data_IF_489986950045
#
_entry.id   IF_489986950045
#
_cell.length_a   1.000
_cell.length_b   1.000
_cell.length_c   1.000
_cell.angle_alpha   90.00
_cell.angle_beta   90.00
_cell.angle_gamma   90.00
#
_symmetry.space_group_name_H-M   'P 1'
#
loop_
_entity.id
_entity.type
_entity.pdbx_description
1 polymer ?
#
# COMPACT_ATOMS: atom_id res chain seq x y z
N UNK A 1 -15.12 -9.71 -20.26
CA UNK A 1 -14.68 -8.73 -19.33
C UNK A 1 -12.88 -9.44 -19.27
N UNK A 2 -11.64 -8.98 -19.06
CA UNK A 2 -10.46 -9.56 -19.03
C UNK A 2 -9.71 -9.50 -17.69
N UNK A 3 -8.95 -10.09 -16.83
CA UNK A 3 -9.06 -10.15 -15.35
C UNK A 3 -7.58 -10.40 -15.61
N UNK A 4 -6.37 -10.05 -14.61
CA UNK A 4 -5.37 -10.22 -14.38
C UNK A 4 -5.01 -10.27 -12.66
N UNK A 5 -4.36 -11.39 -12.05
CA UNK A 5 -4.27 -11.29 -10.75
C UNK A 5 -2.58 -11.32 -10.43
N UNK A 6 -2.53 -10.82 -9.77
CA UNK A 6 -1.08 -11.24 -9.24
C UNK A 6 -0.38 -10.74 -7.85
N UNK A 7 0.53 -11.58 -6.82
CA UNK A 7 0.88 -11.16 -5.65
C UNK A 7 2.26 -10.52 -5.55
N UNK A 8 2.38 -9.75 -4.44
CA UNK A 8 3.70 -9.11 -4.51
C UNK A 8 3.95 -9.12 -3.48
N UNK A 9 5.06 -10.23 -2.80
CA UNK A 9 5.56 -10.23 -1.49
C UNK A 9 6.76 -9.42 -1.35
N UNK A 10 6.38 -8.99 0.22
CA UNK A 10 7.10 -8.31 0.62
C UNK A 10 7.73 -8.23 1.84
N UNK A 11 8.98 -8.42 2.57
CA UNK A 11 9.38 -8.46 4.09
C UNK A 11 10.64 -7.69 4.08
N UNK A 12 10.02 -6.62 4.61
CA UNK A 12 10.65 -5.69 4.85
C UNK A 12 11.93 -5.23 5.70
N UNK A 13 12.98 -4.89 5.77
CA UNK A 13 14.20 -4.47 6.41
C UNK A 13 13.83 -3.97 7.84
N UNK A 14 12.85 -2.45 7.18
CA UNK A 14 12.50 -2.03 8.50
C UNK A 14 11.25 -2.37 9.02
N UNK A 15 10.99 -1.68 10.59
CA UNK A 15 9.72 -2.28 11.13
C UNK A 15 8.74 -1.10 10.56
N UNK A 16 8.97 -0.37 9.64
CA UNK A 16 8.09 1.09 9.32
C UNK A 16 8.94 1.28 8.03
N UNK A 17 8.67 1.17 6.46
CA UNK A 17 9.23 1.49 5.47
C UNK A 17 7.77 1.59 4.50
N UNK A 18 7.95 2.68 3.40
CA UNK A 18 7.22 2.50 2.18
C UNK A 18 8.02 2.68 1.08
N UNK A 19 7.62 1.27 0.05
CA UNK A 19 7.76 0.92 -0.98
C UNK A 19 7.10 1.66 -1.93
N UNK A 20 7.64 2.05 -2.92
CA UNK A 20 6.88 2.58 -4.43
C UNK A 20 6.73 1.23 -5.07
N UNK A 21 5.41 1.07 -5.80
CA UNK A 21 4.77 0.48 -6.65
C UNK A 21 4.44 0.46 -7.53
N UNK A 22 4.42 1.73 -8.27
CA UNK A 22 3.81 2.38 -9.67
C UNK A 22 4.21 1.40 -10.33
N UNK A 23 6.12 1.44 -11.06
CA UNK A 23 6.36 0.80 -11.56
C UNK A 23 6.02 -0.30 -12.27
N UNK A 24 5.98 -1.33 -11.06
CA UNK A 24 5.23 -2.72 -10.78
C UNK A 24 3.70 -2.78 -11.61
N UNK A 25 2.99 -1.83 -10.80
CA UNK A 25 1.18 -1.58 -11.44
C UNK A 25 1.40 -1.71 -12.94
N UNK A 26 2.46 -0.16 -13.28
CA UNK A 26 2.21 -0.15 -14.38
C UNK A 26 2.44 -1.36 -15.58
N UNK A 27 3.43 -2.18 -15.06
CA UNK A 27 4.24 -3.29 -15.21
C UNK A 27 3.01 -4.30 -16.01
N UNK A 28 2.11 -4.60 -14.54
CA UNK A 28 1.34 -5.65 -14.71
C UNK A 28 -0.26 -5.16 -15.80
N UNK A 29 -0.58 -3.99 -15.37
CA UNK A 29 -1.27 -3.32 -16.14
C UNK A 29 -1.35 -3.50 -17.78
N UNK A 30 0.31 -3.76 -18.19
CA UNK A 30 0.52 -3.18 -19.84
C UNK A 30 0.56 -5.11 -19.76
N UNK A 31 0.79 -5.75 -18.94
CA UNK A 31 0.84 -7.08 -19.00
C UNK A 31 -0.68 -7.56 -19.61
N UNK A 32 -1.60 -7.17 -18.84
CA UNK A 32 -3.39 -7.58 -18.82
C UNK A 32 -3.53 -7.47 -20.19
N UNK A 33 -3.09 -6.36 -21.02
CA UNK A 33 -3.91 -6.18 -22.23
C UNK A 33 -4.98 -5.56 -22.25
N UNK A 34 -5.36 -4.91 -20.91
CA UNK A 34 -6.66 -4.01 -21.10
C UNK A 34 -6.23 -2.92 -21.02
N UNK A 35 -7.45 -2.29 -22.12
CA UNK A 35 -7.15 -0.84 -22.45
C UNK A 35 -7.94 -0.07 -21.67
N UNK A 36 -9.37 -0.42 -21.29
CA UNK A 36 -10.54 0.37 -20.05
C UNK A 36 -10.77 -0.99 -19.11
N UNK A 37 -10.68 0.06 -18.27
CA UNK A 37 -10.91 -0.46 -16.34
C UNK A 37 -10.12 -0.28 -15.66
N UNK A 38 -9.92 -1.28 -14.51
CA UNK A 38 -9.54 -0.15 -13.17
C UNK A 38 -8.52 -1.41 -12.40
N UNK A 39 -7.57 -0.65 -12.11
CA UNK A 39 -6.43 -2.11 -11.23
C UNK A 39 -6.67 -1.28 -9.96
N UNK A 40 -7.06 -2.96 -9.03
CA UNK A 40 -6.82 -2.76 -7.71
C UNK A 40 -5.25 -2.88 -6.79
N UNK A 41 -4.81 -2.43 -6.01
CA UNK A 41 -4.15 -2.46 -5.35
C UNK A 41 -4.32 -2.75 -3.92
N UNK A 42 -4.30 -3.96 -3.16
CA UNK A 42 -4.75 -4.10 -1.85
C UNK A 42 -3.53 -4.66 -0.71
N UNK A 43 -3.44 -4.65 0.43
CA UNK A 43 -2.47 -5.14 1.43
C UNK A 43 -3.36 -6.14 1.82
N UNK A 44 -2.90 -7.26 1.69
CA UNK A 44 -3.15 -8.54 2.46
C UNK A 44 -3.12 -8.51 3.97
N UNK A 45 -2.90 -7.57 4.72
CA UNK A 45 -1.90 -7.52 5.98
C UNK A 45 -3.14 -6.26 6.77
N UNK A 46 -3.28 -6.39 8.13
CA UNK A 46 -3.91 -5.52 9.47
C UNK A 46 -2.74 -4.73 9.79
N UNK A 47 -1.50 -4.65 9.44
CA UNK A 47 -0.64 -3.83 9.83
C UNK A 47 -0.11 -3.31 8.53
N UNK A 48 -0.68 -3.13 7.18
CA UNK A 48 -0.08 -2.60 6.18
C UNK A 48 -1.08 -1.69 5.88
N UNK A 49 -0.44 -1.28 4.92
CA UNK A 49 -1.81 -0.06 3.71
C UNK A 49 -0.95 0.10 2.44
N UNK A 50 -2.20 0.88 1.63
CA UNK A 50 -1.82 0.82 0.48
C UNK A 50 -2.36 2.73 0.09
N UNK A 51 -1.58 3.47 -0.49
CA UNK A 51 -1.63 4.73 -0.79
C UNK A 51 -1.34 5.22 -2.39
N UNK A 52 -2.00 6.55 -2.27
CA UNK A 52 -1.53 6.97 -3.25
C UNK A 52 -1.12 8.76 -3.09
N UNK A 53 0.17 9.09 -3.22
CA UNK A 53 0.89 10.45 -3.01
C UNK A 53 1.90 10.95 -4.27
N UNK A 54 2.52 11.54 -3.53
CA UNK A 54 3.50 12.37 -4.26
C UNK A 54 4.60 11.48 -3.35
N UNK A 55 5.75 11.31 -4.53
CA UNK A 55 6.68 10.22 -4.11
C UNK A 55 8.03 11.64 -3.92
N UNK A 56 7.54 12.33 -2.77
CA UNK A 56 8.90 13.11 -2.48
C UNK A 56 9.21 12.62 -1.09
N UNK A 57 10.82 12.80 -0.65
CA UNK A 57 11.46 12.69 0.59
C UNK A 57 10.68 13.61 1.90
N UNK A 58 10.54 14.91 1.71
CA UNK A 58 10.29 15.57 3.29
C UNK A 58 8.64 15.21 3.42
N UNK A 59 7.63 15.16 2.28
CA UNK A 59 6.30 14.71 2.59
C UNK A 59 6.52 13.35 3.28
N UNK A 60 7.27 12.33 2.94
CA UNK A 60 7.71 11.12 3.48
C UNK A 60 7.40 11.22 4.49
N UNK A 61 8.68 11.83 5.15
CA UNK A 61 9.09 12.22 6.77
C UNK A 61 7.82 13.03 7.67
N UNK A 62 6.76 13.96 6.69
CA UNK A 62 5.45 14.51 7.06
C UNK A 62 4.69 13.55 7.34
N UNK A 63 4.24 12.49 6.68
CA UNK A 63 3.08 11.06 6.74
C UNK A 63 3.71 10.19 7.65
N UNK A 64 4.71 9.67 8.06
CA UNK A 64 5.52 9.25 9.68
C UNK A 64 5.22 10.05 10.58
N UNK A 65 5.38 11.29 10.82
CA UNK A 65 5.67 12.07 11.89
C UNK A 65 4.19 12.35 12.14
N UNK A 66 3.05 12.59 10.93
CA UNK A 66 1.39 12.59 11.03
C UNK A 66 1.17 11.11 11.33
N UNK A 67 1.46 9.78 11.59
CA UNK A 67 1.00 8.81 12.06
C UNK A 67 1.44 8.67 13.25
N UNK A 68 2.83 8.72 13.66
CA UNK A 68 3.44 9.12 15.10
C UNK A 68 2.67 9.52 15.85
N UNK A 69 2.01 11.07 15.89
CA UNK A 69 1.26 11.74 15.92
C UNK A 69 -0.27 11.24 16.58
N UNK A 70 -0.79 10.66 15.39
CA UNK A 70 -2.02 9.99 15.69
C UNK A 70 -2.12 8.45 16.46
N UNK A 71 -1.20 7.67 15.88
CA UNK A 71 -1.22 6.30 16.08
C UNK A 71 0.19 6.07 16.51
N UNK A 72 0.44 6.81 18.01
CA UNK A 72 2.18 6.73 18.84
C UNK A 72 2.44 5.16 18.68
N UNK A 73 3.84 4.59 18.23
CA UNK A 73 4.35 3.43 18.89
C UNK A 73 4.55 3.77 20.72
N UNK A 74 4.05 2.67 21.02
CA UNK A 74 4.14 2.81 22.71
C UNK A 74 3.44 1.53 23.43
N UNK A 75 3.47 1.51 24.67
CA UNK A 75 3.48 0.03 24.62
C UNK A 75 1.68 0.06 25.68
N UNK A 76 1.25 1.51 25.47
CA UNK A 76 -0.42 1.59 26.40
C UNK A 76 -1.33 0.77 25.64
N UNK A 77 -0.81 0.07 24.55
CA UNK A 77 -2.34 -0.35 23.90
C UNK A 77 -2.78 -1.97 24.15
N UNK A 78 -4.36 -1.53 24.69
CA UNK A 78 -4.77 -2.84 25.06
C UNK A 78 -4.68 -4.17 24.35
N UNK A 79 -4.52 -3.82 22.59
CA UNK A 79 -4.20 -5.34 22.05
C UNK A 79 -2.73 -5.59 22.52
N UNK A 80 -1.53 -5.19 23.36
CA UNK A 80 -0.57 -5.73 23.83
C UNK A 80 -1.13 -6.50 24.71
N UNK A 81 -2.17 -7.18 25.16
CA UNK A 81 -2.61 -8.23 25.97
C UNK A 81 -2.36 -9.75 25.16
N UNK A 82 -2.26 -9.55 24.14
CA UNK A 82 -2.10 -10.58 23.12
C UNK A 82 -0.92 -10.88 23.23
N UNK A 83 -0.18 -10.17 24.21
CA UNK A 83 1.42 -9.97 23.49
C UNK A 83 2.52 -10.09 22.65
N UNK A 84 1.50 -9.22 21.66
CA UNK A 84 1.83 -8.29 20.12
C UNK A 84 2.18 -6.70 20.77
N UNK A 85 3.18 -6.54 20.01
CA UNK A 85 3.77 -4.56 20.35
C UNK A 85 3.37 -3.99 19.52
N UNK A 86 2.32 -4.27 18.76
CA UNK A 86 1.87 -3.19 17.57
C UNK A 86 0.61 -2.75 17.06
N UNK A 87 0.01 -2.28 18.36
CA UNK A 87 -1.01 -1.82 18.46
C UNK A 87 -1.38 -0.71 17.22
N UNK A 88 -0.08 0.19 17.66
CA UNK A 88 0.19 1.27 16.46
C UNK A 88 -0.06 1.19 15.31
N UNK A 89 0.18 -0.25 14.87
CA UNK A 89 0.86 -0.63 13.46
C UNK A 89 -0.74 -0.96 12.86
N UNK A 90 -1.63 -1.76 13.41
CA UNK A 90 -2.95 -1.87 13.53
C UNK A 90 -3.98 -0.13 13.01
N UNK A 91 -3.80 0.67 13.87
CA UNK A 91 -4.28 2.16 13.85
C UNK A 91 -3.52 2.85 12.74
N UNK A 92 -2.37 3.04 12.26
CA UNK A 92 -1.99 3.73 11.40
C UNK A 92 -2.06 2.72 9.89
N UNK A 93 -2.56 1.37 9.92
CA UNK A 93 -3.39 0.82 8.77
C UNK A 93 -4.82 1.11 8.05
N UNK A 94 -5.25 1.25 9.35
CA UNK A 94 -6.88 2.01 9.04
C UNK A 94 -6.77 3.77 9.17
N UNK A 95 -5.95 4.20 9.39
CA UNK A 95 -5.78 5.60 8.84
C UNK A 95 -4.96 5.78 7.38
N UNK A 96 -4.26 4.74 7.24
CA UNK A 96 -4.02 4.69 5.69
C UNK A 96 -4.90 4.02 4.67
N UNK A 97 -6.09 2.71 5.13
CA UNK A 97 -6.50 2.13 4.45
C UNK A 97 -5.54 1.27 3.83
N UNK A 98 -6.14 0.08 3.39
CA UNK A 98 -5.57 -1.32 2.96
C UNK A 98 -5.50 -1.21 1.27
N UNK A 99 -6.07 -0.43 0.76
CA UNK A 99 -5.94 -0.33 -0.71
C UNK A 99 -6.58 0.81 -1.61
N UNK A 100 -6.04 0.60 -3.02
CA UNK A 100 -6.44 1.51 -3.89
C UNK A 100 -7.30 1.10 -4.98
N UNK A 101 -8.15 1.99 -5.92
CA UNK A 101 -8.74 1.97 -7.24
C UNK A 101 -7.89 2.89 -7.83
N UNK A 102 -7.66 2.30 -8.79
CA UNK A 102 -6.88 3.55 -9.75
C UNK A 102 -7.76 3.05 -11.72
N UNK A 103 -7.84 4.26 -12.07
CA UNK A 103 -8.11 4.06 -13.69
C UNK A 103 -7.06 3.51 -14.84
N UNK A 104 -7.41 2.16 -15.46
CA UNK A 104 -6.77 2.28 -16.81
C UNK A 104 -7.24 2.65 -17.78
N UNK A 105 -6.94 3.68 -18.91
CA UNK A 105 -7.49 4.38 -19.79
C UNK A 105 -6.49 4.38 -20.79
N UNK A 106 -6.43 3.33 -22.13
CA UNK A 106 -6.00 3.51 -23.48
C UNK A 106 -4.76 2.49 -23.16
N UNK A 107 -5.19 1.76 -22.10
CA UNK A 107 -4.26 0.54 -21.75
C UNK A 107 -3.02 1.31 -20.45
N UNK A 108 -3.34 2.27 -20.15
CA UNK A 108 -2.16 3.01 -19.46
C UNK A 108 -2.58 2.96 -17.79
N UNK A 109 -1.80 2.76 -16.97
CA UNK A 109 -2.52 3.43 -15.62
C UNK A 109 -2.59 5.11 -15.21
N UNK A 110 -3.77 4.90 -15.41
CA UNK A 110 -4.34 7.01 -15.43
C UNK A 110 -3.79 7.51 -13.95
N UNK A 111 -3.28 7.90 -13.89
CA UNK A 111 -3.05 8.54 -12.86
C UNK A 111 -2.30 10.08 -13.31
N UNK A 112 -2.83 11.21 -12.16
CA UNK A 112 -2.16 12.24 -12.17
C UNK A 112 -0.92 12.09 -12.32
N UNK A 113 0.22 13.43 -12.65
CA UNK A 113 1.57 13.68 -12.77
C UNK A 113 2.19 13.51 -11.91
N UNK A 114 2.14 13.36 -10.31
CA UNK A 114 2.46 13.96 -8.87
C UNK A 114 2.21 12.52 -8.18
N UNK A 115 0.81 11.90 -8.56
CA UNK A 115 0.75 10.69 -7.84
C UNK A 115 1.33 9.26 -8.42
N UNK A 116 1.91 8.70 -7.34
CA UNK A 116 2.34 7.47 -6.85
C UNK A 116 2.25 6.71 -6.62
N UNK A 117 1.90 5.22 -6.47
CA UNK A 117 1.55 4.10 -5.63
C UNK A 117 2.12 3.85 -4.80
N UNK A 118 1.90 3.62 -3.57
CA UNK A 118 2.77 2.96 -2.43
C UNK A 118 1.97 1.74 -0.91
N UNK A 119 3.13 1.07 -0.82
CA UNK A 119 3.11 0.04 -0.15
C UNK A 119 3.48 0.95 1.19
N UNK A 120 2.79 0.52 1.99
CA UNK A 120 3.14 1.34 3.44
C UNK A 120 3.52 0.23 4.01
N UNK A 121 4.09 0.13 5.11
CA UNK A 121 4.36 -0.65 5.81
C UNK A 121 4.90 -0.60 7.44
N UNK A 122 3.96 -1.04 7.98
CA UNK A 122 3.91 -0.24 9.32
C UNK A 122 4.48 -1.58 10.53
N UNK A 123 4.30 -2.56 10.25
CA UNK A 123 5.20 -3.97 10.96
C UNK A 123 5.73 -4.88 10.67
N UNK A 124 7.47 -4.31 10.22
CA UNK A 124 8.27 -4.99 9.20
C UNK A 124 8.56 -6.54 9.99
N UNK A 125 8.28 -6.97 11.00
CA UNK A 125 8.62 -7.92 11.66
C UNK A 125 7.91 -9.65 10.90
N UNK A 126 7.03 -9.30 9.77
CA UNK A 126 6.48 -10.19 8.93
C UNK A 126 6.42 -10.21 7.39
N UNK A 127 6.41 -11.27 7.12
CA UNK A 127 6.26 -11.70 5.33
C UNK A 127 4.88 -11.04 5.27
N UNK A 128 4.79 -10.60 4.14
CA UNK A 128 3.14 -10.05 3.87
C UNK A 128 2.97 -10.03 2.47
N UNK A 129 1.59 -9.83 2.08
CA UNK A 129 1.33 -10.03 0.23
C UNK A 129 0.27 -8.70 0.27
N UNK A 130 0.66 -8.12 -1.08
CA UNK A 130 0.25 -7.11 -1.98
C UNK A 130 -0.61 -7.89 -3.04
N UNK A 131 -2.28 -8.13 -3.63
CA UNK A 131 -2.84 -8.38 -4.29
C UNK A 131 -2.94 -7.42 -5.13
N UNK A 132 -2.78 -7.39 -6.78
CA UNK A 132 -3.15 -6.40 -7.37
C UNK A 132 -3.84 -7.08 -8.73
N UNK A 133 -4.91 -7.07 -8.98
CA UNK A 133 -6.18 -7.14 -10.06
C UNK A 133 -6.41 -6.27 -10.87
N UNK A 134 -6.07 -6.56 -11.94
CA UNK A 134 -6.38 -5.61 -13.27
C UNK A 134 -7.55 -6.12 -13.68
N UNK A 135 -8.85 -5.74 -13.64
CA UNK A 135 -9.95 -5.99 -14.94
C UNK A 135 -10.91 -5.01 -15.89
N UNK A 136 -10.71 -5.73 -16.74
CA UNK A 136 -11.57 -4.64 -17.86
C UNK A 136 -12.05 -4.83 -18.81
N UNK A 137 -11.76 -4.50 -20.90
CA UNK A 137 -12.23 -4.58 -21.55
C UNK A 137 -10.42 -4.57 -22.39
#
# INVERSE_FOLDING_TARGET
MKTLTEYLWFETKSRRELVRLTDTVTGLVRKSGIQEGMVLVSAMHITAGVFVNDDESGLHEDIWEWLQKLAPQGPDYRHHRTGEDNGDAHLKSLLIHHQVIIPVTAGKLDLGPWQQVFYAEFDGQRRKRVIIKVMGE
#
